data_IF_853332982454
#
_entry.id   IF_853332982454
#
_cell.length_a   1.000
_cell.length_b   1.000
_cell.length_c   1.000
_cell.angle_alpha   90.00
_cell.angle_beta   90.00
_cell.angle_gamma   90.00
#
_symmetry.space_group_name_H-M   'P 1'
#
loop_
_entity.id
_entity.type
_entity.pdbx_description
1 polymer ?
#
# COMPACT_ATOMS: atom_id res chain seq x y z
N UNK A 1 -13.82 21.70 -6.49
CA UNK A 1 -13.54 20.15 -6.93
C UNK A 1 -12.55 20.17 -5.93
N UNK A 2 -12.20 19.13 -5.00
CA UNK A 2 -11.03 18.90 -4.15
C UNK A 2 -10.36 17.64 -4.69
N UNK A 3 -9.25 18.28 -5.24
CA UNK A 3 -8.28 17.09 -5.64
C UNK A 3 -7.82 16.38 -4.38
N UNK A 4 -7.54 14.97 -4.58
CA UNK A 4 -7.33 14.07 -3.61
C UNK A 4 -5.96 14.17 -4.24
N UNK A 5 -4.71 14.88 -3.18
CA UNK A 5 -3.41 14.83 -3.26
C UNK A 5 -3.19 13.69 -2.63
N UNK A 6 -3.28 11.81 -2.71
CA UNK A 6 -3.10 10.89 -2.51
C UNK A 6 -1.34 11.18 -2.28
N UNK A 7 -1.07 11.64 -1.00
CA UNK A 7 -0.10 12.30 -0.51
C UNK A 7 1.13 10.97 -0.78
N UNK A 8 1.81 11.31 -1.54
CA UNK A 8 3.17 10.36 -2.31
C UNK A 8 4.12 10.53 -1.31
N UNK A 9 3.88 10.13 -0.23
CA UNK A 9 5.01 10.30 1.12
C UNK A 9 4.78 8.88 2.06
N UNK A 10 4.14 8.48 1.72
CA UNK A 10 3.72 6.52 2.62
C UNK A 10 3.69 5.18 1.36
N UNK A 11 4.72 5.32 0.25
CA UNK A 11 5.25 4.37 -0.31
C UNK A 11 6.44 4.27 -0.59
N UNK A 12 7.10 4.63 0.34
CA UNK A 12 8.71 4.44 0.58
C UNK A 12 9.20 3.64 1.05
N UNK A 13 9.55 2.81 0.84
CA UNK A 13 10.47 1.22 1.38
C UNK A 13 9.67 0.47 2.28
N UNK A 14 8.15 0.93 2.50
CA UNK A 14 7.75 -0.75 3.15
C UNK A 14 7.36 -2.16 2.11
N UNK A 15 7.59 -1.85 1.29
CA UNK A 15 7.40 -3.36 0.22
C UNK A 15 8.37 -3.62 -0.23
N UNK A 16 9.75 -3.08 -0.54
CA UNK A 16 11.17 -3.85 -0.41
C UNK A 16 11.70 -4.75 0.48
N UNK A 17 11.60 -4.69 1.65
CA UNK A 17 12.24 -5.14 2.79
C UNK A 17 13.48 -4.83 2.73
N UNK A 18 14.34 -3.75 2.51
CA UNK A 18 15.26 -3.64 2.11
C UNK A 18 15.83 -2.08 1.89
N UNK A 19 16.36 -1.92 2.29
CA UNK A 19 16.86 -0.31 1.72
C UNK A 19 17.89 -0.40 0.55
N UNK A 20 18.27 -1.04 0.47
CA UNK A 20 18.83 -1.15 -0.98
C UNK A 20 18.02 -1.14 -2.12
N UNK A 21 18.00 -1.33 -3.88
CA UNK A 21 17.02 -1.17 -4.58
C UNK A 21 16.95 -2.61 -4.96
N UNK A 22 16.12 -3.57 -4.13
CA UNK A 22 15.84 -4.72 -4.54
C UNK A 22 15.51 -4.96 -6.34
N UNK A 23 16.40 -6.00 -6.77
CA UNK A 23 15.78 -6.43 -7.74
C UNK A 23 13.77 -6.46 -8.06
N UNK A 24 13.47 -6.03 -9.24
CA UNK A 24 11.68 -6.33 -8.97
C UNK A 24 10.88 -7.54 -8.54
N UNK A 25 11.92 -8.66 -8.74
CA UNK A 25 11.37 -10.01 -8.82
C UNK A 25 11.72 -10.50 -7.05
N UNK A 26 12.44 -9.54 -6.07
CA UNK A 26 12.89 -9.73 -5.03
C UNK A 26 11.85 -9.13 -3.94
N UNK A 27 11.29 -8.03 -4.69
CA UNK A 27 10.34 -7.41 -3.39
C UNK A 27 9.24 -9.16 -2.67
N UNK A 28 9.42 -8.31 -1.11
CA UNK A 28 8.75 -8.94 -0.15
C UNK A 28 7.00 -9.04 -0.63
N UNK A 29 7.01 -7.65 -1.06
CA UNK A 29 5.23 -7.67 -0.92
C UNK A 29 5.10 -6.37 -2.37
N UNK A 30 4.24 -6.87 -3.42
CA UNK A 30 3.58 -6.05 -4.45
C UNK A 30 2.37 -5.84 -4.55
N UNK A 31 1.69 -5.04 -3.98
CA UNK A 31 0.55 -4.24 -4.14
C UNK A 31 0.12 -3.95 -5.56
N UNK A 32 -1.03 -4.19 -5.63
CA UNK A 32 -1.58 -4.68 -7.16
C UNK A 32 -2.81 -3.77 -7.34
N UNK A 33 -3.84 -3.71 -6.18
CA UNK A 33 -5.28 -2.73 -6.02
C UNK A 33 -5.35 -2.58 -5.27
N UNK A 34 -6.31 -1.10 -4.91
CA UNK A 34 -7.18 -0.32 -4.19
C UNK A 34 -8.34 -0.72 -3.54
N UNK A 35 -8.94 -0.49 -2.92
CA UNK A 35 -10.33 0.15 -2.41
C UNK A 35 -10.93 0.39 -1.48
N UNK A 36 -11.86 1.57 -0.93
CA UNK A 36 -11.91 2.06 0.13
C UNK A 36 -13.25 1.61 0.38
N UNK A 37 -13.15 1.02 2.12
CA UNK A 37 -14.70 0.84 2.47
C UNK A 37 -15.56 2.05 2.55
N UNK A 38 -16.94 1.84 3.16
CA UNK A 38 -17.72 2.98 3.36
C UNK A 38 -17.43 3.63 5.05
N UNK A 39 -16.96 2.72 5.52
CA UNK A 39 -16.23 2.78 6.94
C UNK A 39 -14.75 3.87 6.83
N UNK A 40 -14.21 3.84 5.96
CA UNK A 40 -13.06 4.75 5.29
C UNK A 40 -11.62 4.33 5.49
N UNK A 41 -12.08 2.75 5.62
CA UNK A 41 -10.93 1.67 5.30
C UNK A 41 -10.63 1.20 4.81
N UNK A 42 -8.71 1.27 4.20
CA UNK A 42 -8.05 1.22 2.52
C UNK A 42 -7.66 -0.38 2.84
N UNK A 43 -8.34 -1.49 1.53
CA UNK A 43 -7.78 -2.26 1.45
C UNK A 43 -6.89 -2.54 0.16
N UNK A 44 -5.78 -2.85 0.28
CA UNK A 44 -4.49 -3.46 -0.48
C UNK A 44 -4.29 -4.88 -1.03
N UNK A 45 -4.57 -5.16 -2.22
CA UNK A 45 -4.04 -6.86 -3.00
C UNK A 45 -2.62 -7.11 -2.79
N UNK A 46 -2.04 -7.68 -2.37
CA UNK A 46 -0.52 -8.06 -2.56
C UNK A 46 -0.41 -9.48 -3.85
N UNK A 47 0.05 -8.95 -4.41
CA UNK A 47 0.30 -10.34 -5.55
C UNK A 47 1.29 -11.20 -5.24
N UNK A 48 2.68 -10.89 -4.98
CA UNK A 48 4.09 -11.79 -4.17
C UNK A 48 3.21 -12.82 -3.21
N UNK A 49 2.49 -12.11 -2.40
CA UNK A 49 1.97 -12.81 -1.21
C UNK A 49 0.55 -13.36 -0.93
N UNK A 50 -0.32 -13.12 -1.64
CA UNK A 50 -1.45 -13.29 -1.91
C UNK A 50 -2.51 -13.09 -0.72
N UNK A 51 -2.26 -11.77 0.16
CA UNK A 51 -2.67 -11.51 0.79
C UNK A 51 -3.74 -10.21 0.44
N UNK A 52 -4.54 -9.58 1.61
CA UNK A 52 -5.32 -8.78 1.27
C UNK A 52 -5.12 -7.95 3.01
N UNK A 53 -4.54 -6.64 2.73
CA UNK A 53 -4.01 -6.00 3.47
C UNK A 53 -5.29 -4.73 3.89
N UNK A 54 -5.70 -4.53 5.50
CA UNK A 54 -6.40 -3.66 5.45
C UNK A 54 -5.52 -2.25 6.42
N UNK A 55 -6.22 -1.31 5.75
CA UNK A 55 -5.31 0.27 6.80
C UNK A 55 -6.64 0.82 7.42
N UNK A 56 -6.51 0.73 8.41
CA UNK A 56 -7.72 1.66 9.20
C UNK A 56 -7.13 2.91 9.74
N UNK A 57 -7.53 3.88 9.17
CA UNK A 57 -7.30 5.26 9.25
C UNK A 57 -7.94 5.38 11.19
N UNK A 58 -7.04 5.71 12.55
CA UNK A 58 -7.67 6.12 13.46
C UNK A 58 -7.41 7.61 12.81
N UNK A 59 -8.33 8.74 12.59
CA UNK A 59 -7.96 9.92 12.70
C UNK A 59 -7.64 10.21 14.01
N UNK A 60 -7.03 11.62 14.69
CA UNK A 60 -6.02 12.34 15.46
C UNK A 60 -7.03 13.12 16.07
#
# INVERSE_FOLDING_TARGET
>A
MKQVIISSLLVVGGFTGTDSPASPGSARARPTGLAMGPDGSVYISDSVTGRIWIVVLTGS
#
